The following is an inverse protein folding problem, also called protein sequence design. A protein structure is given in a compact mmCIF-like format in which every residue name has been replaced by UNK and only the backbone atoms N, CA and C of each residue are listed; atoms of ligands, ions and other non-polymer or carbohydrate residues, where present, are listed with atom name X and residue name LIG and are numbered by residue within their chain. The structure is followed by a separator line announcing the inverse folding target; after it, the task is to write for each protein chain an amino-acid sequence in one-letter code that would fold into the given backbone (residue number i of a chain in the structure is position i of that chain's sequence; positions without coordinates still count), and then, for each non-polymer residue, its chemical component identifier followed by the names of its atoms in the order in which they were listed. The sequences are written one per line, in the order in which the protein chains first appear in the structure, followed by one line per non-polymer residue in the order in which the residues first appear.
data_IF_076839896690
#
_entry.id   IF_076839896690
#
_cell.length_a   1.000
_cell.length_b   1.000
_cell.length_c   1.000
_cell.angle_alpha   90.00
_cell.angle_beta   90.00
_cell.angle_gamma   90.00
#
_symmetry.space_group_name_H-M   'P 1'
#
loop_
_entity.id
_entity.type
_entity.pdbx_description
1 polymer ?
#
# COMPACT_ATOMS: atom_id res chain seq x y z
N UNK A 1 -0.71 21.26 -7.22
CA UNK A 1 -2.01 21.03 -6.64
C UNK A 1 -3.45 21.30 -6.87
N UNK A 2 -3.52 22.47 -7.83
CA UNK A 2 -4.78 22.48 -8.78
C UNK A 2 -5.01 21.36 -9.55
N UNK A 3 -4.28 20.81 -9.91
CA UNK A 3 -4.76 19.59 -11.31
C UNK A 3 -4.62 18.39 -9.65
N UNK A 4 -4.60 18.22 -8.87
CA UNK A 4 -4.52 17.09 -8.02
C UNK A 4 -5.80 17.46 -7.71
N UNK A 5 -6.39 18.63 -7.06
CA UNK A 5 -7.53 18.75 -6.64
C UNK A 5 -8.84 18.56 -8.01
N UNK A 6 -8.30 18.90 -8.94
CA UNK A 6 -9.12 18.40 -10.13
C UNK A 6 -9.59 17.27 -10.20
N UNK A 7 -8.41 16.31 -9.94
CA UNK A 7 -8.42 14.47 -10.15
C UNK A 7 -9.47 14.03 -9.19
N UNK A 8 -9.35 14.70 -7.84
CA UNK A 8 -10.36 13.96 -6.28
C UNK A 8 -11.39 14.63 -7.33
N UNK A 9 -11.72 16.12 -7.82
CA UNK A 9 -13.04 15.84 -7.79
C UNK A 9 -13.44 15.21 -8.96
N UNK A 10 -12.98 15.18 -10.08
CA UNK A 10 -13.02 13.73 -11.23
C UNK A 10 -13.33 12.44 -10.20
N UNK A 11 -12.35 12.03 -8.98
CA UNK A 11 -13.28 10.72 -8.27
C UNK A 11 -14.26 10.94 -8.04
N UNK A 12 -14.62 12.39 -7.13
CA UNK A 12 -15.85 12.10 -5.99
C UNK A 12 -17.12 12.01 -7.03
N UNK A 13 -17.37 12.74 -8.82
CA UNK A 13 -18.21 12.59 -9.37
C UNK A 13 -18.49 11.49 -9.90
N UNK A 14 -17.25 10.66 -10.61
CA UNK A 14 -17.80 9.13 -11.03
C UNK A 14 -17.93 7.80 -9.66
N UNK A 15 -17.08 8.24 -8.62
CA UNK A 15 -17.76 6.83 -7.72
C UNK A 15 -18.78 7.92 -6.86
N UNK A 16 -19.21 8.96 -6.44
CA UNK A 16 -20.35 8.96 -5.37
C UNK A 16 -19.62 9.28 -4.06
N UNK A 17 -18.36 8.83 -3.98
CA UNK A 17 -17.55 9.03 -2.58
C UNK A 17 -17.01 10.38 -2.17
N UNK A 18 -17.50 11.32 -1.18
CA UNK A 18 -17.77 12.55 -0.82
C UNK A 18 -15.94 12.67 -0.17
N UNK A 19 -15.70 11.61 0.72
CA UNK A 19 -14.54 11.56 1.46
C UNK A 19 -13.14 11.44 0.53
N UNK A 20 -13.68 11.61 -0.75
CA UNK A 20 -12.41 12.22 -2.04
C UNK A 20 -12.22 14.02 -1.76
N UNK A 21 -11.85 14.09 -0.49
CA UNK A 21 -11.71 15.85 -0.71
C UNK A 21 -10.47 15.76 0.43
N UNK A 22 -9.80 16.82 -0.53
CA UNK A 22 -8.18 17.40 0.24
C UNK A 22 -8.74 18.14 1.66
N UNK A 23 -7.94 18.05 2.57
CA UNK A 23 -7.95 18.68 3.63
C UNK A 23 -7.29 20.39 2.58
N UNK A 24 -6.63 21.53 4.22
CA UNK A 24 -5.39 22.45 3.50
C UNK A 24 -4.58 22.18 3.39
N UNK A 25 -3.98 21.01 3.54
CA UNK A 25 -2.34 20.62 3.49
C UNK A 25 -2.59 19.59 2.03
N UNK A 26 -3.80 19.12 1.99
CA UNK A 26 -4.06 18.73 0.34
C UNK A 26 -3.98 16.88 1.22
N UNK A 27 -4.03 16.72 2.27
CA UNK A 27 -3.99 15.11 2.66
C UNK A 27 -5.58 14.48 2.19
N UNK A 28 -5.75 13.70 2.01
CA UNK A 28 -7.25 12.92 2.11
C UNK A 28 -7.17 12.16 2.56
N UNK A 29 -8.35 11.29 3.76
CA UNK A 29 -7.89 9.96 4.73
C UNK A 29 -9.91 9.76 4.48
N UNK A 30 -9.74 8.38 3.86
CA UNK A 30 -10.73 7.84 4.08
C UNK A 30 -10.88 6.47 4.62
N UNK A 31 -11.83 6.34 5.51
CA UNK A 31 -12.26 4.97 6.16
C UNK A 31 -12.93 3.68 5.50
N UNK A 32 -12.33 2.90 5.14
CA UNK A 32 -13.28 1.72 4.26
C UNK A 32 -13.19 0.34 5.04
N UNK A 33 -14.70 -0.22 5.90
CA UNK A 33 -15.14 -1.12 6.30
C UNK A 33 -14.49 -1.13 7.42
N UNK A 34 -14.65 0.04 8.17
CA UNK A 34 -14.34 0.26 9.56
C UNK A 34 -13.10 -0.44 9.91
N UNK A 35 -12.11 -0.95 8.72
CA UNK A 35 -11.19 -2.07 9.00
C UNK A 35 -10.00 -1.28 8.82
N UNK A 36 -9.73 -0.56 7.58
CA UNK A 36 -8.59 0.21 7.07
C UNK A 36 -8.97 1.90 6.85
N UNK A 37 -7.91 2.87 7.02
CA UNK A 37 -7.49 4.19 6.56
C UNK A 37 -6.37 4.45 5.28
N UNK A 38 -7.85 4.82 4.27
CA UNK A 38 -6.95 4.81 3.16
C UNK A 38 -6.88 6.61 2.91
N UNK A 39 -5.26 6.88 2.45
CA UNK A 39 -4.67 8.12 2.75
C UNK A 39 -3.91 8.96 1.47
N UNK A 40 -4.05 9.47 0.63
CA UNK A 40 -4.06 10.34 -0.09
C UNK A 40 -3.12 11.31 0.22
N UNK A 41 -1.74 11.84 -0.49
CA UNK A 41 -1.08 12.69 0.19
C UNK A 41 -0.44 12.87 -1.69
N UNK A 42 -0.36 14.28 -2.09
CA UNK A 42 0.45 14.93 -3.56
C UNK A 42 1.74 15.43 -3.01
N UNK A 43 2.35 15.02 -3.47
CA UNK A 43 3.91 14.93 -3.61
C UNK A 43 4.68 16.43 -4.53
N UNK A 44 4.39 17.55 -4.40
CA UNK A 44 4.46 18.44 -5.23
C UNK A 44 5.76 18.20 -6.53
N UNK A 45 7.14 18.24 -5.60
CA UNK A 45 8.31 18.04 -6.06
C UNK A 45 8.06 16.91 -7.56
N UNK A 46 7.88 16.13 -7.07
CA UNK A 46 7.85 15.08 -7.70
C UNK A 46 6.29 14.40 -8.68
N UNK A 47 5.20 15.28 -8.75
CA UNK A 47 4.37 15.04 -9.78
C UNK A 47 3.29 13.85 -9.55
N UNK A 48 3.64 13.29 -7.62
CA UNK A 48 3.22 11.81 -7.43
C UNK A 48 2.24 11.53 -6.43
N UNK A 49 1.39 10.80 -6.10
CA UNK A 49 0.13 10.66 -4.94
C UNK A 49 0.78 9.53 -4.38
N UNK A 50 0.94 10.00 -3.03
CA UNK A 50 1.26 8.83 -1.83
C UNK A 50 0.26 8.59 -1.19
N UNK A 51 -0.43 7.14 -1.86
CA UNK A 51 -1.09 6.54 -1.20
C UNK A 51 -0.81 5.54 -0.51
N UNK A 52 -0.92 6.03 1.14
CA UNK A 52 -0.53 5.24 2.15
C UNK A 52 -1.63 4.48 3.07
N UNK A 53 -2.14 3.49 3.17
CA UNK A 53 -2.79 2.47 3.89
C UNK A 53 -2.74 2.10 5.47
N UNK A 54 -3.38 2.55 6.59
CA UNK A 54 -2.87 1.91 7.87
C UNK A 54 -3.67 0.21 7.76
N UNK A 55 -2.76 -0.44 8.07
CA UNK A 55 -3.28 -2.08 7.45
C UNK A 55 -3.70 -2.65 9.05
N UNK A 56 -2.88 -2.00 10.39
CA UNK A 56 -2.52 -3.22 11.82
C UNK A 56 -1.66 -3.02 12.66
N UNK A 57 -2.28 -3.05 14.07
CA UNK A 57 -1.18 -2.53 15.16
C UNK A 57 -0.93 -3.28 15.06
N UNK A 58 0.56 -3.40 15.31
CA UNK A 58 1.52 -4.58 15.83
C UNK A 58 1.14 -4.50 17.23
N UNK A 59 1.20 -5.94 18.19
CA UNK A 59 1.35 -6.18 19.74
C UNK A 59 2.68 -5.44 20.41
N UNK A 60 2.98 -4.52 20.99
CA UNK A 60 4.47 -4.64 21.38
C UNK A 60 5.80 -5.79 21.74
N UNK A 61 5.21 -6.79 21.81
CA UNK A 61 5.77 -8.34 21.93
C UNK A 61 5.84 -9.00 20.43
N UNK A 62 5.67 -8.30 19.14
CA UNK A 62 5.28 -8.80 17.96
C UNK A 62 6.52 -9.29 17.87
N UNK A 63 6.44 -10.86 17.26
CA UNK A 63 8.06 -11.42 17.01
C UNK A 63 9.12 -10.57 15.98
N UNK A 64 10.16 -11.01 15.56
CA UNK A 64 10.81 -10.45 14.90
C UNK A 64 10.62 -11.05 13.36
N UNK A 65 9.87 -12.48 13.27
CA UNK A 65 9.46 -13.04 12.04
C UNK A 65 8.87 -11.91 11.26
N UNK A 66 7.57 -11.75 11.94
CA UNK A 66 6.15 -10.57 11.11
C UNK A 66 7.27 -9.24 11.01
N UNK A 67 8.08 -8.84 10.98
CA UNK A 67 9.03 -7.80 10.82
C UNK A 67 9.68 -8.56 9.39
N UNK A 68 10.47 -9.63 9.84
CA UNK A 68 11.07 -10.16 8.40
C UNK A 68 10.16 -10.64 7.12
N UNK A 69 8.78 -11.12 7.73
CA UNK A 69 8.50 -11.33 6.70
C UNK A 69 7.80 -10.11 6.07
N UNK A 70 7.35 -9.44 6.46
CA UNK A 70 7.05 -7.97 5.75
C UNK A 70 7.77 -7.21 4.78
N UNK A 71 9.44 -7.37 5.41
CA UNK A 71 10.55 -6.95 4.55
C UNK A 71 10.86 -7.82 3.77
N UNK A 72 10.68 -9.29 3.73
CA UNK A 72 11.12 -10.39 2.70
C UNK A 72 9.82 -9.82 1.52
N UNK A 73 8.53 -9.76 1.70
CA UNK A 73 7.53 -9.39 1.06
C UNK A 73 7.67 -7.85 -0.28
N UNK A 74 8.22 -7.01 0.45
CA UNK A 74 8.58 -6.49 -0.30
C UNK A 74 9.98 -6.56 -1.66
N UNK A 75 10.81 -7.67 -1.29
CA UNK A 75 11.93 -8.09 -2.43
C UNK A 75 10.68 -7.77 -3.75
N UNK A 76 11.50 -7.05 -4.92
CA UNK A 76 11.17 -6.81 -6.11
C UNK A 76 9.58 -6.92 -6.19
N UNK A 77 8.85 -5.97 -5.14
CA UNK A 77 7.19 -5.74 -4.92
C UNK A 77 6.55 -7.26 -5.09
N UNK A 78 7.29 -8.01 -5.35
CA UNK A 78 6.32 -9.83 -5.91
C UNK A 78 5.03 -9.80 -4.96
N UNK A 79 4.84 -9.79 -3.14
CA UNK A 79 3.96 -9.58 -2.47
C UNK A 79 3.59 -8.49 -2.01
N UNK A 80 4.03 -7.42 -2.76
CA UNK A 80 3.51 -6.08 -1.92
C UNK A 80 3.02 -5.26 -3.69
N UNK A 81 2.78 -5.52 -4.77
CA UNK A 81 2.00 -4.96 -5.74
C UNK A 81 3.26 -3.92 -6.12
N UNK A 82 4.32 -3.98 -5.66
CA UNK A 82 5.20 -2.43 -6.38
C UNK A 82 4.95 -1.28 -5.11
N UNK A 83 4.45 -1.78 -4.39
CA UNK A 83 4.53 -1.12 -2.90
C UNK A 83 5.21 -1.60 -1.93
N UNK A 84 5.33 -1.02 -0.79
CA UNK A 84 6.37 -1.56 0.29
C UNK A 84 5.20 -1.52 2.18
N UNK A 85 5.63 -2.11 2.70
CA UNK A 85 5.49 -2.37 3.96
C UNK A 85 6.19 -0.68 5.21
N UNK A 86 5.80 -0.34 5.55
CA UNK A 86 6.51 0.72 7.23
C UNK A 86 6.06 0.42 7.98
N UNK A 87 6.53 0.65 9.16
CA UNK A 87 5.93 0.69 10.70
C UNK A 87 5.99 2.02 11.18
N UNK A 88 4.80 2.41 11.50
CA UNK A 88 4.88 3.85 12.37
C UNK A 88 5.65 3.38 13.58
N UNK A 89 6.73 4.14 13.87
CA UNK A 89 7.45 3.78 15.51
C UNK A 89 6.97 3.86 16.73
N UNK A 90 6.04 4.95 16.53
CA UNK A 90 5.34 5.25 18.10
C UNK A 90 4.19 4.32 18.09
N UNK A 91 3.75 4.16 17.22
CA UNK A 91 2.42 3.27 17.88
C UNK A 91 2.85 1.82 16.99
N UNK A 92 3.32 1.51 16.53
CA UNK A 92 4.09 0.19 15.87
C UNK A 92 2.40 -0.05 14.71
N UNK A 93 2.27 0.72 13.78
CA UNK A 93 1.04 0.48 12.54
C UNK A 93 2.16 -0.17 11.35
N UNK A 94 1.45 -0.94 10.95
CA UNK A 94 2.21 -1.48 9.82
C UNK A 94 1.36 -0.44 8.72
N UNK A 95 1.69 -0.04 7.62
CA UNK A 95 1.67 1.12 7.00
C UNK A 95 2.26 0.23 5.70
N UNK A 96 0.64 0.00 4.58
CA UNK A 96 1.19 -0.06 3.37
C UNK A 96 1.41 1.18 2.77
N UNK A 97 2.45 2.01 1.86
CA UNK A 97 2.66 2.72 0.49
C UNK A 97 2.81 2.05 -0.43
N UNK A 98 2.12 3.33 -1.23
CA UNK A 98 2.37 3.51 -2.68
C UNK A 98 2.37 4.28 -3.41
N UNK A 99 2.94 4.82 -4.55
CA UNK A 99 2.80 6.17 -5.43
C UNK A 99 2.53 5.86 -6.76
N UNK A 100 1.53 6.67 -7.00
CA UNK A 100 0.86 6.87 -8.09
C UNK A 100 1.76 8.33 -8.94
N UNK A 101 1.62 7.81 -10.34
CA UNK A 101 1.76 9.26 -10.97
C UNK A 101 0.50 9.77 -11.41
N UNK A 102 0.43 11.23 -10.90
CA UNK A 102 -0.80 11.79 -10.80
C UNK A 102 -1.56 12.18 -12.33
N UNK A 103 -0.36 12.28 -13.33
CA UNK A 103 -1.11 12.53 -14.98
C UNK A 103 -1.52 11.38 -15.25
N UNK A 104 -0.97 9.77 -15.11
CA UNK A 104 -1.60 8.58 -15.42
C UNK A 104 -2.87 8.58 -14.15
N UNK A 105 -3.34 8.96 -13.68
CA UNK A 105 -4.45 8.92 -12.79
C UNK A 105 -5.60 9.24 -12.72
N UNK A 106 -5.04 10.58 -13.40
CA UNK A 106 -6.29 11.61 -13.56
C UNK A 106 -6.83 10.97 -15.09
N UNK A 107 -5.91 10.50 -16.16
CA UNK A 107 -6.61 9.91 -17.23
C UNK A 107 -7.36 8.70 -17.35
N UNK A 108 -7.24 7.95 -16.28
CA UNK A 108 -8.07 6.46 -16.18
C UNK A 108 -8.32 6.87 -14.41
N UNK A 109 -9.07 7.06 -14.12
CA UNK A 109 -10.07 6.89 -13.08
C UNK A 109 -10.56 5.52 -12.48
N UNK A 110 -10.67 5.11 -13.50
CA UNK A 110 -11.26 3.40 -13.09
C UNK A 110 -10.37 2.65 -12.72
N UNK A 111 -9.09 2.92 -13.51
CA UNK A 111 -7.87 1.49 -13.46
C UNK A 111 -7.45 2.60 -11.61
N UNK A 112 -7.47 3.99 -11.44
CA UNK A 112 -7.06 4.00 -10.08
C UNK A 112 -7.83 3.70 -8.93
N UNK A 113 -9.46 3.45 -9.06
CA UNK A 113 -10.15 2.84 -8.55
C UNK A 113 -10.25 1.41 -8.61
N UNK A 114 -9.45 0.84 -9.20
CA UNK A 114 -9.37 -0.64 -9.41
C UNK A 114 -7.92 -1.24 -8.78
N UNK A 115 -7.05 -0.03 -8.85
CA UNK A 115 -5.76 0.05 -8.01
C UNK A 115 -6.37 -0.40 -6.46
N UNK A 116 -7.04 0.62 -6.26
CA UNK A 116 -6.94 0.75 -4.72
C UNK A 116 -7.93 -0.34 -4.10
N UNK A 117 -8.36 -0.87 -4.82
CA UNK A 117 -9.59 -2.20 -4.31
C UNK A 117 -8.34 -3.27 -4.46
N UNK A 118 -7.82 -3.28 -5.24
CA UNK A 118 -6.87 -4.40 -4.99
C UNK A 118 -5.72 -4.07 -3.82
N UNK A 119 -5.31 -2.92 -3.77
CA UNK A 119 -4.28 -2.83 -2.48
C UNK A 119 -5.32 -3.00 -1.24
N UNK A 120 -6.48 -2.80 -0.72
CA UNK A 120 -7.14 -3.49 0.29
C UNK A 120 -7.12 -4.62 0.50
N UNK A 121 -7.33 -5.72 -0.86
CA UNK A 121 -7.33 -6.99 -0.72
C UNK A 121 -6.09 -7.91 -0.10
N UNK A 122 -5.10 -6.72 -0.70
CA UNK A 122 -3.80 -7.04 -0.66
C UNK A 122 -3.27 -6.59 1.22
N UNK A 123 -3.96 -5.85 1.83
CA UNK A 123 -3.88 -5.32 2.86
C UNK A 123 -4.76 -6.63 4.12
N UNK A 124 -6.35 -7.50 3.51
CA UNK A 124 -6.48 -8.26 3.57
C UNK A 124 -5.68 -9.33 4.08
N UNK A 125 -4.88 -9.78 2.96
CA UNK A 125 -4.17 -11.11 2.72
C UNK A 125 -3.01 -10.78 3.66
N UNK A 126 -2.47 -9.89 3.74
CA UNK A 126 -1.16 -9.29 5.43
C UNK A 126 -1.44 -9.41 6.33
N UNK A 127 -2.86 -8.89 6.45
CA UNK A 127 -3.63 -9.07 8.19
C UNK A 127 -3.74 -10.35 8.32
N UNK A 128 -4.39 -11.24 7.34
CA UNK A 128 -4.64 -12.65 7.88
C UNK A 128 -3.16 -13.27 8.14
N UNK A 129 -2.05 -12.90 7.14
CA UNK A 129 -0.81 -13.41 7.29
C UNK A 129 0.21 -13.15 9.04
N UNK A 130 -0.34 -11.86 9.00
CA UNK A 130 0.78 -11.48 10.40
C UNK A 130 -0.56 -11.70 11.34
N UNK A 131 -1.67 -12.06 11.62
CA UNK A 131 -2.26 -12.44 12.21
C UNK A 131 -2.17 -13.78 12.99
N UNK A 132 -2.45 -15.04 11.81
CA UNK A 132 -2.16 -16.06 12.16
C UNK A 132 -0.69 -17.20 12.10
N UNK A 133 0.07 -15.68 12.84
CA UNK A 133 1.38 -16.40 12.88
C UNK A 133 2.31 -17.15 11.98
N UNK A 134 1.86 -17.24 10.91
CA UNK A 134 2.48 -18.16 9.76
C UNK A 134 3.33 -17.03 9.14
N UNK A 135 4.30 -17.01 10.20
CA UNK A 135 5.78 -16.77 9.53
C UNK A 135 5.78 -17.70 8.30
N UNK A 136 6.21 -18.13 7.19
CA UNK A 136 6.26 -19.61 6.25
C UNK A 136 7.62 -20.38 7.23
N UNK A 137 7.03 -21.09 7.56
CA UNK A 137 7.63 -21.99 8.14
C UNK A 137 9.39 -22.12 7.67
N UNK A 138 10.45 -22.03 7.87
CA UNK A 138 11.99 -22.01 7.32
C UNK A 138 11.83 -23.54 6.35
N UNK A 139 11.06 -24.18 6.51
CA UNK A 139 10.71 -25.95 6.40
C UNK A 139 10.59 -25.97 4.51
N UNK A 140 9.68 -25.32 4.06
CA UNK A 140 9.63 -25.05 2.32
C UNK A 140 10.31 -24.53 1.49
N UNK A 141 11.61 -24.34 2.16
CA UNK A 141 13.18 -23.20 1.02
C UNK A 141 13.55 -25.09 0.72
N UNK A 142 12.74 -26.31 0.72
CA UNK A 142 13.73 -27.53 -0.23
C UNK A 142 13.84 -26.86 -1.82
N UNK A 143 15.23 -26.32 -1.68
CA UNK A 143 15.86 -26.34 -3.30
C UNK A 143 15.25 -25.87 -3.92
N UNK A 144 14.71 -24.76 -4.50
CA UNK A 144 14.99 -24.72 -6.31
C UNK A 144 16.11 -24.30 -6.28
N UNK A 145 17.10 -24.94 -6.69
CA UNK A 145 18.26 -24.30 -7.50
C UNK A 145 17.50 -23.03 -7.89
N UNK A 146 18.11 -21.50 -7.69
CA UNK A 146 17.61 -20.80 -8.58
C UNK A 146 18.62 -20.71 -9.36
N UNK A 147 18.63 -20.60 -10.92
CA UNK A 147 19.64 -20.42 -11.48
C UNK A 147 19.88 -18.75 -11.66
N UNK A 148 20.90 -18.32 -11.14
CA UNK A 148 21.61 -17.63 -11.10
C UNK A 148 21.72 -16.91 -12.64
N UNK A 149 21.31 -16.97 -13.71
CA UNK A 149 21.22 -16.67 -14.88
C UNK A 149 20.52 -15.52 -15.48
N UNK A 150 18.96 -16.16 -14.34
CA UNK A 150 17.99 -14.83 -14.61
C UNK A 150 18.09 -13.57 -13.89
N UNK A 151 19.38 -12.71 -12.96
CA UNK A 151 19.53 -11.95 -12.55
C UNK A 151 20.15 -10.98 -12.95
N UNK A 152 20.65 -11.02 -14.40
CA UNK A 152 22.07 -10.37 -14.89
C UNK A 152 21.51 -9.93 -15.88
N UNK A 153 20.10 -9.70 -16.08
CA UNK A 153 19.79 -8.35 -17.43
C UNK A 153 18.63 -7.75 -16.93
N UNK A 154 19.73 -6.58 -16.22
CA UNK A 154 19.31 -5.22 -15.80
C UNK A 154 19.83 -4.17 -16.80
#
# INVERSE_FOLDING_TARGET
MEDYRGFLAQVRKETGIDAFSADESGLVSIGVDERYTVNLQFVEPTGKVLCFIEVYQLPKDASKEVYRDLLAGGLFGKDTAGGYFAIEPDTEIVVYNYFFDLDKIAKDTDDFISTLEKMLQLCDTWVERITSGHAPTSGDHIGTHHDKEHFIAV
#
